data_IF_556234323566
#
_entry.id   IF_556234323566
#
_cell.length_a   1.000
_cell.length_b   1.000
_cell.length_c   1.000
_cell.angle_alpha   90.00
_cell.angle_beta   90.00
_cell.angle_gamma   90.00
#
_symmetry.space_group_name_H-M   'P 1'
#
loop_
_entity.id
_entity.type
_entity.pdbx_description
1 polymer ?
#
# COMPACT_ATOMS: atom_id res chain seq x y z
N UNK A 1 -8.34 -9.41 -16.42
CA UNK A 1 -9.09 -8.34 -16.25
C UNK A 1 -8.94 -7.51 -14.75
N UNK A 2 -8.55 -6.45 -14.78
CA UNK A 2 -8.00 -5.83 -13.50
C UNK A 2 -8.40 -6.05 -12.49
N UNK A 3 -7.94 -5.76 -11.44
CA UNK A 3 -8.49 -5.28 -10.44
C UNK A 3 -8.15 -4.13 -10.08
N UNK A 4 -9.48 -3.61 -8.61
CA UNK A 4 -9.42 -2.17 -8.19
C UNK A 4 -9.01 -2.37 -7.43
N UNK A 5 -7.46 -1.86 -6.59
CA UNK A 5 -7.12 -1.51 -5.22
C UNK A 5 -7.02 -0.58 -4.51
N UNK A 6 -7.17 -0.49 -3.16
CA UNK A 6 -6.71 1.23 -2.81
C UNK A 6 -6.02 0.93 -1.97
N UNK A 7 -5.43 1.85 -2.38
CA UNK A 7 -3.82 2.02 -1.28
C UNK A 7 -3.97 3.11 -0.52
N UNK A 8 -3.40 3.02 1.46
CA UNK A 8 -3.64 3.79 2.28
C UNK A 8 -2.30 3.85 2.21
N UNK A 9 -1.99 5.61 1.95
CA UNK A 9 -0.38 6.05 2.07
C UNK A 9 -0.46 6.62 3.04
N UNK A 10 0.63 5.80 4.52
CA UNK A 10 0.98 6.13 5.60
C UNK A 10 2.00 7.05 5.72
N UNK A 11 2.17 8.20 5.45
CA UNK A 11 3.02 9.78 5.85
C UNK A 11 3.66 9.72 7.19
N UNK A 12 2.75 8.97 8.23
CA UNK A 12 2.93 9.65 9.44
C UNK A 12 2.24 8.68 10.71
N UNK A 13 2.81 7.55 11.23
CA UNK A 13 1.88 7.32 12.58
C UNK A 13 1.40 7.81 13.71
N UNK A 14 2.63 8.32 13.81
CA UNK A 14 2.11 9.71 15.30
C UNK A 14 1.22 10.73 14.90
N UNK A 15 1.18 11.18 13.83
CA UNK A 15 0.14 12.50 13.55
C UNK A 15 -1.21 12.21 12.48
N UNK A 16 -1.01 10.48 12.68
CA UNK A 16 -2.30 9.41 11.96
C UNK A 16 -2.65 9.76 10.45
N UNK A 17 -1.46 11.04 9.53
CA UNK A 17 -1.37 11.39 8.23
C UNK A 17 -1.35 10.18 6.88
N UNK A 18 -2.90 10.15 6.37
CA UNK A 18 -3.27 8.70 5.90
C UNK A 18 -3.61 9.38 4.41
N UNK A 19 -3.34 9.35 3.52
CA UNK A 19 -3.55 9.64 2.04
C UNK A 19 -4.25 8.33 1.50
N UNK A 20 -5.29 8.69 0.65
CA UNK A 20 -6.27 7.57 -0.21
C UNK A 20 -5.95 7.88 -1.63
N UNK A 21 -5.55 6.54 -2.33
CA UNK A 21 -5.16 6.13 -3.81
C UNK A 21 -6.13 5.17 -4.58
N UNK A 22 -7.30 5.23 -5.67
CA UNK A 22 -7.28 4.10 -6.13
C UNK A 22 -6.41 3.72 -7.43
N UNK A 23 -5.97 2.28 -7.50
CA UNK A 23 -5.29 1.87 -8.56
C UNK A 23 -6.27 0.35 -9.57
N UNK A 24 -6.19 0.56 -10.99
CA UNK A 24 -6.38 -0.48 -11.47
C UNK A 24 -5.10 -1.14 -12.13
N UNK A 25 -5.36 -2.56 -11.50
CA UNK A 25 -4.10 -3.01 -11.68
C UNK A 25 -4.18 -4.77 -12.19
N UNK A 26 -3.03 -4.90 -12.92
CA UNK A 26 -3.48 -6.41 -13.45
C UNK A 26 -2.56 -7.52 -12.61
N UNK A 27 -3.28 -8.93 -12.19
CA UNK A 27 -2.79 -9.52 -11.57
C UNK A 27 -1.39 -10.44 -11.89
N UNK A 28 -0.80 -9.90 -13.30
CA UNK A 28 -0.13 -10.85 -13.41
C UNK A 28 1.57 -9.32 -12.83
N UNK A 29 1.15 -8.07 -12.69
CA UNK A 29 2.25 -7.27 -11.48
C UNK A 29 2.13 -7.71 -10.97
N UNK A 30 3.90 -7.11 -10.54
CA UNK A 30 4.65 -7.53 -9.48
C UNK A 30 4.93 -6.54 -8.92
N UNK A 31 4.58 -6.27 -6.82
CA UNK A 31 4.57 -5.38 -6.09
C UNK A 31 5.82 -4.28 -6.33
N UNK A 32 6.64 -4.78 -7.15
CA UNK A 32 7.68 -3.94 -7.71
C UNK A 32 7.07 -2.78 -8.43
N UNK A 33 6.56 -3.28 -9.46
CA UNK A 33 5.77 -2.49 -10.48
C UNK A 33 5.13 -1.73 -9.52
N UNK A 34 4.33 -2.53 -9.01
CA UNK A 34 3.13 -1.63 -8.05
C UNK A 34 3.44 -0.57 -7.22
N UNK A 35 5.43 -0.77 -6.86
CA UNK A 35 5.48 0.55 -6.15
C UNK A 35 6.01 1.63 -7.10
N UNK A 36 6.72 1.23 -8.51
CA UNK A 36 6.32 2.60 -9.10
C UNK A 36 5.76 3.08 -9.82
N UNK A 37 4.61 2.34 -9.96
CA UNK A 37 3.22 2.91 -10.14
C UNK A 37 3.02 3.72 -9.00
N UNK A 38 2.73 3.60 -7.84
CA UNK A 38 1.82 4.19 -6.92
C UNK A 38 3.05 5.22 -6.83
N UNK A 39 4.05 5.03 -6.61
CA UNK A 39 5.27 5.85 -6.31
C UNK A 39 5.06 7.21 -7.55
N UNK A 40 5.47 7.07 -8.78
CA UNK A 40 4.88 8.01 -9.84
C UNK A 40 3.51 8.55 -9.64
N UNK A 41 2.77 8.44 -9.44
CA UNK A 41 1.30 8.86 -9.04
C UNK A 41 1.52 9.65 -7.81
N UNK A 42 2.22 9.63 -6.70
CA UNK A 42 2.42 9.92 -5.34
C UNK A 42 3.49 11.37 -5.61
N UNK A 43 4.42 11.47 -6.95
CA UNK A 43 5.00 12.32 -7.29
C UNK A 43 4.25 13.24 -8.15
N UNK A 44 3.35 13.13 -9.28
CA UNK A 44 3.09 13.20 -10.21
C UNK A 44 1.83 14.75 -9.32
N UNK A 45 1.23 13.93 -8.09
CA UNK A 45 -0.10 14.16 -8.13
C UNK A 45 0.23 15.61 -6.95
N UNK A 46 -0.63 16.17 -6.46
CA UNK A 46 0.09 17.35 -5.56
C UNK A 46 -0.52 16.85 -4.12
N UNK A 47 -1.66 16.44 -4.22
CA UNK A 47 -2.39 15.55 -3.02
C UNK A 47 -1.75 15.22 -2.12
N UNK A 48 -0.46 14.16 -2.88
CA UNK A 48 1.16 13.60 -1.86
C UNK A 48 2.17 14.35 -1.28
N UNK A 49 2.12 15.46 -1.97
CA UNK A 49 3.33 16.44 -1.89
C UNK A 49 3.82 16.12 -0.26
N UNK A 50 2.89 16.07 0.77
CA UNK A 50 3.54 16.09 2.32
C UNK A 50 4.53 14.38 2.18
N UNK A 51 4.03 12.87 1.62
CA UNK A 51 4.89 12.07 1.21
C UNK A 51 6.02 12.20 0.36
N UNK A 52 6.08 12.57 -0.73
CA UNK A 52 7.47 12.64 -1.28
C UNK A 52 8.76 12.62 -0.68
N UNK A 53 9.19 13.72 -0.11
CA UNK A 53 9.81 13.80 0.77
C UNK A 53 10.82 12.04 1.71
N UNK A 54 9.57 11.24 2.01
CA UNK A 54 9.73 9.94 2.40
C UNK A 54 9.98 8.86 1.39
N UNK A 55 9.65 9.12 0.14
CA UNK A 55 9.07 8.10 -0.63
C UNK A 55 9.77 7.00 -0.90
N UNK A 56 11.46 6.92 -0.82
CA UNK A 56 12.65 6.79 -1.11
C UNK A 56 12.82 5.48 0.02
N UNK A 57 12.06 5.64 0.92
CA UNK A 57 12.31 4.97 1.95
C UNK A 57 10.91 3.40 2.46
N UNK A 58 9.81 4.09 1.23
CA UNK A 58 8.89 3.53 1.46
C UNK A 58 8.86 1.66 1.29
N UNK A 59 8.81 0.70 2.14
CA UNK A 59 9.40 -0.09 1.99
C UNK A 59 8.48 -1.89 2.63
N UNK A 60 7.17 -1.46 2.31
CA UNK A 60 6.69 -2.42 2.59
C UNK A 60 4.83 -1.79 2.25
N UNK A 61 4.18 -3.37 2.05
CA UNK A 61 2.39 -3.28 1.82
C UNK A 61 2.23 -3.97 3.08
N UNK A 62 1.03 -3.56 3.39
CA UNK A 62 0.59 -4.43 4.26
C UNK A 62 -1.44 -4.74 4.16
N UNK A 63 -1.96 -6.07 4.27
CA UNK A 63 -3.30 -5.76 4.13
C UNK A 63 -3.69 -5.27 5.46
N UNK A 64 -4.61 -4.29 5.07
CA UNK A 64 -5.29 -3.33 6.26
C UNK A 64 -7.01 -4.32 5.51
N UNK A 65 -7.49 -4.45 5.05
CA UNK A 65 -8.68 -5.09 4.54
C UNK A 65 -9.14 -5.96 3.49
N UNK A 66 -10.19 -6.72 3.32
CA UNK A 66 -10.75 -7.33 2.47
C UNK A 66 -11.95 -6.45 2.48
N UNK A 67 -12.68 -7.06 0.50
CA UNK A 67 -14.03 -6.86 0.17
C UNK A 67 -14.63 -7.70 1.41
N UNK A 68 -15.66 -6.85 1.96
CA UNK A 68 -17.11 -7.62 2.79
C UNK A 68 -16.53 -7.13 3.91
N UNK A 69 -15.48 -6.95 4.26
CA UNK A 69 -14.86 -7.25 5.76
C UNK A 69 -15.07 -5.82 6.33
N UNK A 70 -15.97 -5.82 7.46
CA UNK A 70 -16.45 -4.11 7.97
C UNK A 70 -14.77 -3.71 8.56
N UNK A 71 -14.72 -2.24 8.32
CA UNK A 71 -13.33 -1.67 8.65
C UNK A 71 -13.27 -1.44 9.96
N UNK A 72 -12.34 -2.17 10.68
CA UNK A 72 -11.99 -0.99 11.86
C UNK A 72 -11.54 0.23 11.74
N UNK A 73 -11.83 1.20 12.42
CA UNK A 73 -11.89 2.37 12.63
C UNK A 73 -10.81 3.06 12.88
N UNK A 74 -9.73 2.02 12.83
CA UNK A 74 -8.51 2.55 13.12
C UNK A 74 -7.42 3.19 12.02
N UNK A 75 -6.77 4.54 12.52
CA UNK A 75 -6.02 4.70 11.34
C UNK A 75 -5.26 4.14 11.37
N UNK A 76 -3.97 3.29 12.06
CA UNK A 76 -2.92 2.73 12.54
C UNK A 76 -2.99 1.72 11.52
N UNK A 77 -1.76 0.81 11.43
CA UNK A 77 -1.68 -0.63 10.97
C UNK A 77 -2.35 -1.35 11.80
N UNK A 78 -3.00 -2.14 11.22
CA UNK A 78 -3.88 -3.29 12.11
C UNK A 78 -2.74 -4.43 12.41
N UNK A 79 -2.66 -5.02 13.76
CA UNK A 79 -1.91 -5.71 14.11
C UNK A 79 -1.81 -7.24 13.06
N UNK A 80 -2.94 -7.45 12.76
CA UNK A 80 -3.70 -8.82 11.79
C UNK A 80 -3.40 -8.14 10.54
N UNK A 81 -3.28 -9.42 9.39
CA UNK A 81 -3.27 -8.74 8.09
C UNK A 81 -1.63 -9.76 7.55
N UNK A 82 -1.70 -10.12 5.90
CA UNK A 82 -0.26 -10.41 5.65
C UNK A 82 0.28 -9.05 5.18
N UNK A 83 1.88 -9.60 5.43
CA UNK A 83 2.83 -7.82 5.55
C UNK A 83 3.36 -8.57 4.44
N UNK A 84 4.03 -7.83 2.98
CA UNK A 84 4.56 -8.01 1.54
C UNK A 84 5.62 -7.07 1.95
N UNK A 85 6.99 -7.55 2.91
CA UNK A 85 8.42 -6.55 2.82
C UNK A 85 8.87 -6.12 1.29
N UNK A 86 8.91 -5.50 0.69
CA UNK A 86 9.38 -5.33 -0.97
C UNK A 86 10.38 -5.57 -1.65
N UNK A 87 11.07 -5.51 -0.74
CA UNK A 87 12.64 -6.53 -0.49
C UNK A 87 12.71 -7.71 -1.12
N UNK A 88 11.43 -8.24 0.04
CA UNK A 88 12.08 -9.48 0.03
C UNK A 88 10.69 -10.37 -1.27
N UNK A 89 9.78 -9.97 -1.42
CA UNK A 89 8.44 -10.09 -1.88
C UNK A 89 8.77 -9.45 -2.90
N UNK A 90 9.19 -8.33 -3.74
CA UNK A 90 9.34 -7.98 -4.94
C UNK A 90 8.70 -8.20 -6.48
N UNK A 91 9.41 -9.48 -6.17
CA UNK A 91 9.16 -10.15 -7.56
C UNK A 91 7.66 -11.04 -7.65
N UNK A 92 7.47 -10.92 -6.86
CA UNK A 92 5.82 -11.89 -6.55
C UNK A 92 4.55 -11.09 -6.75
N UNK A 93 3.98 -11.84 -8.10
CA UNK A 93 3.00 -10.79 -8.63
C UNK A 93 1.53 -11.05 -7.69
N UNK A 94 0.57 -10.04 -8.40
CA UNK A 94 -0.48 -9.82 -7.17
C UNK A 94 -1.19 -11.29 -6.72
N UNK A 95 -1.69 -12.03 -7.74
CA UNK A 95 -2.06 -13.51 -8.11
C UNK A 95 -1.49 -14.53 -6.91
N UNK A 96 0.04 -14.20 -7.06
CA UNK A 96 0.95 -14.89 -5.82
C UNK A 96 0.16 -14.68 -4.19
N UNK A 97 0.39 -13.33 -4.27
CA UNK A 97 0.21 -12.86 -2.88
C UNK A 97 -1.55 -12.44 -2.63
N UNK A 98 -2.57 -13.52 -3.81
CA UNK A 98 -3.63 -13.43 -3.46
C UNK A 98 -4.35 -11.68 -2.99
N UNK A 99 -4.06 -10.66 -3.83
CA UNK A 99 -4.98 -9.64 -3.95
C UNK A 99 -5.60 -9.71 -4.99
N UNK A 100 -7.57 -9.63 -4.12
CA UNK A 100 -8.37 -9.41 -5.07
C UNK A 100 -9.04 -8.16 -5.28
N UNK A 101 -9.98 -8.27 -6.47
CA UNK A 101 -10.79 -6.68 -6.43
C UNK A 101 -11.41 -6.25 -5.35
N UNK A 102 -11.23 -4.68 -4.77
CA UNK A 102 -11.40 -4.18 -3.49
C UNK A 102 -10.74 -4.48 -2.59
N UNK A 103 -9.73 -4.71 -2.48
CA UNK A 103 -8.97 -5.16 -1.27
C UNK A 103 -8.48 -3.84 -1.11
N UNK A 104 -7.57 -3.75 0.21
CA UNK A 104 -7.10 -2.13 0.71
C UNK A 104 -5.83 -2.19 1.26
N UNK A 105 -4.64 -1.92 0.80
CA UNK A 105 -3.25 -1.96 1.59
C UNK A 105 -2.70 -0.90 1.58
N UNK A 106 -2.12 -1.35 2.85
CA UNK A 106 -1.08 -0.03 3.68
C UNK A 106 -0.11 0.41 3.13
N UNK A 107 0.61 1.35 2.68
CA UNK A 107 1.96 1.70 1.96
C UNK A 107 2.46 2.30 3.12
N UNK A 108 3.63 1.85 3.58
CA UNK A 108 4.44 2.65 4.32
C UNK A 108 5.98 2.52 4.45
N UNK A 109 6.81 3.30 5.41
CA UNK A 109 8.18 3.00 5.77
C UNK A 109 7.63 2.16 6.91
N UNK A 110 8.24 0.81 7.26
CA UNK A 110 8.05 -0.46 8.34
C UNK A 110 9.51 0.59 8.65
N UNK A 111 9.63 1.21 10.10
CA UNK A 111 11.00 1.59 10.98
C UNK A 111 10.86 -0.01 11.84
N UNK A 112 12.30 0.14 11.42
CA UNK A 112 12.79 -1.28 12.62
C UNK A 112 12.11 0.09 13.84
N UNK A 113 11.70 -0.33 14.65
CA UNK A 113 11.20 -0.33 16.41
C UNK A 113 9.69 0.50 15.94
N UNK A 114 8.43 -0.44 16.64
CA UNK A 114 7.78 0.81 17.16
C UNK A 114 7.90 -0.25 18.61
#
# INVERSE_FOLDING_TARGET
MPITVTFRIIQSFEFQTVFYMQQSLELEFTLLQVQELINKEIQANNKFKPSRGKLQKFNMFKEFTRPGIAKTGELCIQQKGEEWPILENGNQTLSQVNWEHGIEISYYVKSERI
#
